data_IF_884344145684
#
_entry.id   IF_884344145684
#
_cell.length_a   1.000
_cell.length_b   1.000
_cell.length_c   1.000
_cell.angle_alpha   90.00
_cell.angle_beta   90.00
_cell.angle_gamma   90.00
#
_symmetry.space_group_name_H-M   'P 1'
#
loop_
_entity.id
_entity.type
_entity.pdbx_description
1 polymer ?
#
# COMPACT_ATOMS: atom_id res chain seq x y z
N UNK A 1 -13.24 -10.57 3.82
CA UNK A 1 -13.02 -9.67 3.89
C UNK A 1 -11.56 -8.96 3.75
N UNK A 2 -11.64 -7.79 3.12
CA UNK A 2 -10.19 -7.38 2.58
C UNK A 2 -9.81 -5.89 3.85
N UNK A 3 -8.61 -6.61 4.71
CA UNK A 3 -7.86 -5.73 5.51
C UNK A 3 -7.47 -4.73 5.51
N UNK A 4 -6.43 -4.77 4.27
CA UNK A 4 -5.70 -4.05 3.92
C UNK A 4 -5.63 -3.43 2.22
N UNK A 5 -5.07 -2.27 2.09
CA UNK A 5 -5.05 -1.62 0.60
C UNK A 5 -3.68 -0.95 0.56
N UNK A 6 -3.13 -1.74 -0.42
CA UNK A 6 -1.79 -0.75 -1.26
C UNK A 6 -2.35 0.45 -1.80
N UNK A 7 -1.67 1.67 -1.07
CA UNK A 7 -1.91 3.05 -2.02
C UNK A 7 -0.92 3.53 -2.73
N UNK A 8 -1.00 4.74 -3.54
CA UNK A 8 -0.31 5.81 -3.55
C UNK A 8 -0.76 7.15 -3.66
N UNK A 9 0.08 7.82 -2.96
CA UNK A 9 -0.59 9.21 -2.07
C UNK A 9 0.02 10.04 -3.37
N UNK A 10 -1.32 10.91 -4.31
CA UNK A 10 -1.17 11.65 -4.90
C UNK A 10 -0.85 12.89 -4.53
N UNK A 11 0.04 13.38 -4.38
CA UNK A 11 0.93 14.81 -4.31
C UNK A 11 1.50 15.46 -5.56
N UNK A 12 1.31 16.81 -5.13
CA UNK A 12 1.49 17.37 -6.23
C UNK A 12 2.80 18.06 -6.67
N UNK A 13 3.74 17.58 -6.00
CA UNK A 13 5.30 17.48 -6.63
C UNK A 13 5.74 16.33 -7.35
N UNK A 14 4.77 15.56 -7.56
CA UNK A 14 5.37 14.64 -8.67
C UNK A 14 6.26 12.94 -8.07
N UNK A 15 6.32 13.09 -6.96
CA UNK A 15 6.76 11.51 -6.17
C UNK A 15 5.16 10.82 -5.26
N UNK A 16 5.07 9.68 -6.30
CA UNK A 16 4.21 9.26 -5.83
C UNK A 16 4.87 8.36 -4.37
N UNK A 17 4.59 8.53 -3.67
CA UNK A 17 4.67 7.79 -2.28
C UNK A 17 3.68 5.75 -2.15
N UNK A 18 4.36 5.12 -2.42
CA UNK A 18 3.53 3.68 -2.01
C UNK A 18 3.51 3.35 -0.46
N UNK A 19 2.42 3.10 -0.48
CA UNK A 19 2.00 2.75 1.05
C UNK A 19 0.89 1.80 1.56
N UNK A 20 0.79 1.20 2.64
CA UNK A 20 0.08 -0.14 3.17
C UNK A 20 -0.88 0.21 4.15
N UNK A 21 -2.05 0.78 3.81
CA UNK A 21 -3.22 1.23 4.93
C UNK A 21 -4.12 0.17 5.33
N UNK A 22 -4.65 -0.09 6.27
CA UNK A 22 -6.10 -0.38 6.85
C UNK A 22 -7.18 -0.16 5.69
N UNK A 23 -7.70 -1.15 5.47
CA UNK A 23 -9.17 -0.65 4.47
C UNK A 23 -10.35 0.09 5.16
N UNK A 24 -9.80 0.76 6.53
CA UNK A 24 -11.06 0.59 7.25
C UNK A 24 -10.52 2.67 7.32
N UNK A 25 -9.32 2.92 6.58
CA UNK A 25 -8.80 4.66 6.31
C UNK A 25 -9.18 4.72 5.33
N UNK A 26 -9.76 4.32 4.37
CA UNK A 26 -10.56 4.35 2.97
C UNK A 26 -11.48 5.33 3.35
N UNK A 27 -11.95 6.69 2.10
CA UNK A 27 -12.60 7.76 2.15
C UNK A 27 -12.91 7.90 0.67
N UNK A 28 -14.61 8.51 0.60
CA UNK A 28 -14.61 9.20 -0.51
C UNK A 28 -14.54 7.81 -1.86
N UNK A 29 -14.67 6.71 -1.22
CA UNK A 29 -14.83 5.44 -2.72
C UNK A 29 -13.33 4.88 -2.88
N UNK A 30 -12.42 4.93 -2.31
CA UNK A 30 -11.02 4.09 -2.10
C UNK A 30 -9.99 5.51 -3.08
N UNK A 31 -10.73 7.14 -3.09
CA UNK A 31 -9.94 7.68 -3.53
C UNK A 31 -8.64 8.93 -2.79
N UNK A 32 -9.53 9.08 -1.11
CA UNK A 32 -8.65 9.39 0.10
C UNK A 32 -8.51 8.80 1.27
N UNK A 33 -7.44 8.55 1.69
CA UNK A 33 -7.60 8.14 2.84
C UNK A 33 -7.24 8.73 4.28
N UNK A 34 -7.31 8.99 5.22
CA UNK A 34 -6.84 9.18 6.40
C UNK A 34 -5.53 8.29 6.60
N UNK A 35 -4.26 9.60 7.40
CA UNK A 35 -3.31 8.98 7.63
C UNK A 35 -2.71 10.13 9.21
N UNK A 36 -2.11 9.63 10.08
CA UNK A 36 -1.82 9.72 11.48
C UNK A 36 -0.63 10.93 11.25
N UNK A 37 -1.17 11.88 11.62
CA UNK A 37 0.21 12.88 11.28
C UNK A 37 1.39 12.92 12.58
N UNK A 38 1.57 11.12 12.74
CA UNK A 38 2.96 10.66 13.66
C UNK A 38 4.29 10.92 12.40
N UNK A 39 5.47 11.40 13.65
CA UNK A 39 6.64 11.94 12.64
C UNK A 39 7.35 10.20 12.58
N UNK A 40 6.84 9.70 13.56
CA UNK A 40 7.94 8.52 13.70
C UNK A 40 7.02 7.13 12.91
N UNK A 41 7.79 6.51 12.36
CA UNK A 41 7.14 5.57 11.40
C UNK A 41 7.00 4.49 12.03
N UNK A 42 7.85 4.29 13.12
CA UNK A 42 7.27 2.78 13.95
C UNK A 42 5.64 2.89 14.44
N UNK A 43 5.69 4.11 15.31
CA UNK A 43 4.25 4.35 15.58
C UNK A 43 3.30 4.33 14.33
N UNK A 44 3.34 4.99 13.08
CA UNK A 44 2.24 4.55 11.96
C UNK A 44 2.38 3.42 11.20
N UNK A 45 3.69 2.21 11.42
CA UNK A 45 3.47 1.18 11.15
C UNK A 45 2.74 0.41 12.27
N UNK A 46 2.87 0.50 13.27
CA UNK A 46 2.25 0.06 14.88
C UNK A 46 0.44 0.25 14.73
N UNK A 47 0.08 1.64 14.19
CA UNK A 47 -1.27 1.86 13.82
C UNK A 47 -1.43 1.20 12.62
N UNK A 48 -1.13 1.13 11.33
CA UNK A 48 -1.47 0.12 10.12
C UNK A 48 -1.80 -1.48 10.44
N UNK A 49 -0.66 -1.66 11.48
CA UNK A 49 -0.69 -3.29 12.09
C UNK A 49 -1.94 -4.22 12.40
N UNK A 50 -2.05 -2.83 13.79
CA UNK A 50 -3.11 -2.88 14.53
C UNK A 50 -4.79 -2.21 14.26
N UNK A 51 -4.48 -2.13 13.18
CA UNK A 51 -5.94 -1.30 12.58
C UNK A 51 -6.66 -0.28 13.11
N UNK A 52 -5.82 0.51 13.58
CA UNK A 52 -6.00 1.75 14.79
C UNK A 52 -7.34 2.52 14.07
N UNK A 53 -8.32 3.35 15.01
CA UNK A 53 -9.31 4.02 14.84
C UNK A 53 -8.95 4.78 14.13
N UNK A 54 -9.31 6.09 12.92
CA UNK A 54 -9.17 7.43 12.56
C UNK A 54 -9.50 7.93 13.66
N UNK A 55 -8.53 9.08 14.49
CA UNK A 55 -8.68 10.17 14.93
C UNK A 55 -8.88 11.32 14.59
N UNK A 56 -9.78 12.36 14.81
CA UNK A 56 -10.20 13.97 14.44
C UNK A 56 -8.84 14.53 14.22
N UNK A 57 -8.01 14.44 14.22
CA UNK A 57 -6.65 14.79 14.38
C UNK A 57 -6.16 14.35 13.20
N UNK A 58 -6.27 13.63 12.66
CA UNK A 58 -5.39 12.64 11.59
C UNK A 58 -5.78 13.85 10.31
N UNK A 59 -4.73 14.01 9.17
CA UNK A 59 -4.96 14.30 8.36
C UNK A 59 -6.11 13.35 6.85
N UNK A 60 -6.24 13.71 5.88
CA UNK A 60 -7.19 13.51 4.86
C UNK A 60 -5.71 13.08 3.61
N UNK A 61 -5.48 12.52 2.25
CA UNK A 61 -4.79 12.57 1.74
C UNK A 61 -5.48 11.63 0.42
N UNK A 62 -5.17 12.61 -0.76
CA UNK A 62 -5.47 11.83 -2.14
C UNK A 62 -5.06 10.34 -2.77
N UNK A 63 -5.50 9.44 -2.60
CA UNK A 63 -4.73 8.50 -2.92
C UNK A 63 -5.34 7.58 -4.02
N UNK A 64 -4.40 6.74 -5.23
CA UNK A 64 -5.15 5.64 -5.53
C UNK A 64 -4.84 4.43 -5.32
N UNK A 65 -6.32 3.94 -4.95
CA UNK A 65 -5.82 2.30 -4.61
C UNK A 65 -5.22 1.54 -5.86
N UNK A 66 -4.14 0.98 -5.51
CA UNK A 66 -3.42 -0.31 -6.56
C UNK A 66 -4.25 -1.77 -5.96
N UNK A 67 -4.17 -2.60 -4.96
CA UNK A 67 -4.41 -3.61 -4.33
C UNK A 67 -5.12 -3.68 -3.16
N UNK A 68 -5.98 -4.55 -2.91
CA UNK A 68 -6.89 -4.48 -1.38
C UNK A 68 -5.99 -6.19 -0.91
N UNK A 69 -6.08 -6.53 0.22
CA UNK A 69 -5.43 -7.53 1.06
C UNK A 69 -6.20 -8.25 2.02
N UNK A 70 -6.17 -9.27 2.54
CA UNK A 70 -6.48 -9.85 3.52
C UNK A 70 -5.58 -9.68 4.55
N UNK A 71 -3.87 -9.82 4.53
CA UNK A 71 -2.86 -9.98 4.92
C UNK A 71 -1.67 -8.92 5.14
N UNK A 72 -1.09 -8.66 5.99
CA UNK A 72 -0.22 -7.36 5.94
C UNK A 72 0.94 -7.68 5.49
N UNK A 73 1.40 -8.74 5.52
CA UNK A 73 2.78 -9.66 4.98
C UNK A 73 2.59 -9.39 3.62
N UNK A 74 1.51 -9.67 2.97
CA UNK A 74 0.91 -10.29 1.61
C UNK A 74 1.33 -8.46 1.13
N UNK A 75 0.46 -7.64 2.23
CA UNK A 75 0.31 -6.25 1.71
C UNK A 75 1.34 -5.51 1.34
N UNK A 76 2.43 -5.89 2.81
CA UNK A 76 3.90 -4.79 2.07
C UNK A 76 4.85 -5.78 0.90
N UNK A 77 4.49 -7.03 0.78
CA UNK A 77 5.05 -7.63 -0.13
C UNK A 77 4.67 -7.22 -1.71
N UNK A 78 3.16 -6.84 -2.26
CA UNK A 78 3.00 -5.92 -2.95
C UNK A 78 3.26 -4.58 -2.92
N UNK A 79 3.18 -3.74 -1.73
CA UNK A 79 3.94 -2.29 -2.05
C UNK A 79 5.03 -1.84 -2.42
N UNK A 80 5.79 -3.06 -1.96
CA UNK A 80 7.12 -3.19 -2.33
C UNK A 80 7.55 -3.06 -3.73
N UNK A 81 6.68 -4.28 -4.21
CA UNK A 81 6.65 -4.64 -5.95
C UNK A 81 5.85 -3.09 -6.87
N UNK A 82 5.35 -2.50 -6.08
CA UNK A 82 4.57 -1.82 -6.59
C UNK A 82 5.52 0.07 -6.20
N UNK A 83 6.58 -0.19 -5.43
CA UNK A 83 7.02 1.07 -5.27
C UNK A 83 8.18 0.78 -6.32
N UNK A 84 9.04 -0.12 -6.94
CA UNK A 84 9.81 -0.74 -8.19
C UNK A 84 9.45 -0.83 -9.12
N UNK A 85 7.86 -0.93 -9.47
CA UNK A 85 7.46 -1.06 -10.88
C UNK A 85 6.93 0.06 -11.49
N UNK A 86 6.67 1.55 -10.57
CA UNK A 86 6.92 2.87 -11.00
C UNK A 86 6.90 2.94 -12.44
N UNK A 87 7.74 2.44 -12.99
CA UNK A 87 8.93 3.39 -14.34
C UNK A 87 7.81 2.74 -15.54
N UNK A 88 7.10 1.43 -14.77
CA UNK A 88 6.28 0.29 -15.90
C UNK A 88 4.90 0.43 -16.55
N UNK A 89 4.40 1.17 -15.26
CA UNK A 89 2.64 1.10 -15.49
C UNK A 89 1.84 2.11 -15.31
N UNK A 90 2.61 2.60 -16.84
CA UNK A 90 1.44 4.02 -17.33
C UNK A 90 -0.33 2.80 -17.66
N UNK A 91 -0.72 3.51 -17.56
CA UNK A 91 -2.35 3.20 -17.46
C UNK A 91 -3.06 2.31 -17.08
N UNK A 92 -4.13 1.97 -15.96
CA UNK A 92 -4.97 1.30 -16.04
C UNK A 92 -5.08 0.06 -15.03
N UNK A 93 -3.96 -0.37 -15.10
CA UNK A 93 -4.13 -2.50 -15.09
C UNK A 93 -4.54 -2.68 -13.35
N UNK A 94 -4.53 -2.47 -12.48
CA UNK A 94 -4.39 -2.46 -11.10
C UNK A 94 -5.99 -2.29 -10.84
N UNK A 95 -6.53 -2.80 -11.60
CA UNK A 95 -8.08 -2.83 -11.33
C UNK A 95 -8.54 -4.61 -11.72
N UNK A 96 -9.03 -5.09 -10.69
CA UNK A 96 -10.08 -6.29 -11.02
C UNK A 96 -9.16 -7.50 -11.05
N UNK A 97 -7.81 -7.45 -11.88
CA UNK A 97 -7.28 -9.21 -12.07
C UNK A 97 -6.10 -9.32 -11.13
N UNK A 98 -6.03 -10.24 -10.17
CA UNK A 98 -5.02 -11.04 -9.16
C UNK A 98 -4.56 -11.52 -11.14
N UNK A 99 -3.85 -10.92 -12.18
CA UNK A 99 -2.86 -11.41 -12.66
C UNK A 99 -1.61 -11.98 -12.71
N UNK A 100 -2.30 -13.70 -12.52
CA UNK A 100 -1.07 -14.43 -11.92
C UNK A 100 0.07 -14.28 -12.50
N UNK A 101 0.93 -13.26 -11.52
CA UNK A 101 2.32 -13.52 -11.15
C UNK A 101 2.82 -14.91 -10.67
N UNK A 102 3.06 -15.36 -11.93
CA UNK A 102 3.67 -16.63 -11.97
C UNK A 102 4.71 -16.57 -11.04
N UNK A 103 4.80 -17.90 -10.24
CA UNK A 103 5.60 -17.71 -8.97
C UNK A 103 6.90 -18.59 -9.61
N UNK A 104 7.58 -18.56 -10.92
CA UNK A 104 7.95 -19.33 -11.51
C UNK A 104 9.40 -18.69 -11.67
N UNK A 105 9.78 -17.44 -11.04
CA UNK A 105 11.19 -17.25 -10.96
C UNK A 105 11.43 -16.42 -9.77
N UNK A 106 11.02 -16.96 -9.19
CA UNK A 106 11.93 -16.42 -7.35
C UNK A 106 13.00 -17.75 -6.69
N UNK A 107 12.87 -18.19 -7.62
CA UNK A 107 14.73 -19.43 -7.41
C UNK A 107 15.85 -18.89 -7.46
N UNK A 108 16.25 -17.48 -7.63
CA UNK A 108 17.74 -16.77 -7.64
C UNK A 108 17.96 -15.83 -6.58
N UNK A 109 17.16 -15.80 -5.22
CA UNK A 109 17.55 -14.73 -4.29
C UNK A 109 17.48 -15.48 -3.11
N UNK A 110 17.77 -16.63 -3.22
CA UNK A 110 18.27 -17.24 -1.80
C UNK A 110 19.25 -18.15 -1.35
N UNK A 111 20.45 -17.54 -2.11
CA UNK A 111 21.96 -17.65 -1.96
C UNK A 111 22.64 -16.54 -1.99
N UNK A 112 23.26 -15.81 -0.76
CA UNK A 112 23.91 -14.97 -0.32
C UNK A 112 23.70 -15.04 1.70
N UNK A 113 23.65 -15.54 2.15
CA UNK A 113 23.77 -15.62 3.71
C UNK A 113 24.53 -16.87 4.03
N UNK A 114 25.75 -16.82 4.25
CA UNK A 114 26.91 -17.80 5.06
C UNK A 114 28.08 -17.17 5.32
#
# INVERSE_FOLDING_TARGET
MEAFAVVVFVESSGEDEVELIPTSWLMDEDKKCVWPGFKNRWKVTKAIKEMWKPEETWSVYSIRTLAKCCDYSAGRVLARKAEHASDIISDGLFSKRIVKISLTHYGQYLDFAT
#
